data_IF_719724343915
#
_entry.id   IF_719724343915
#
_cell.length_a   1.000
_cell.length_b   1.000
_cell.length_c   1.000
_cell.angle_alpha   90.00
_cell.angle_beta   90.00
_cell.angle_gamma   90.00
#
_symmetry.space_group_name_H-M   'P 1'
#
loop_
_entity.id
_entity.type
_entity.pdbx_description
1 polymer ?
#
# COMPACT_ATOMS: atom_id res chain seq x y z
N UNK A 1 -8.54 0.94 -5.42
CA UNK A 1 -9.88 1.11 -4.20
C UNK A 1 -9.77 0.49 -3.19
N UNK A 2 -9.74 1.08 -1.71
CA UNK A 2 -9.63 0.06 -0.87
C UNK A 2 -10.76 0.42 0.02
N UNK A 3 -11.39 -0.07 0.28
CA UNK A 3 -12.58 -0.29 1.37
C UNK A 3 -12.89 -0.42 2.12
N UNK A 4 -12.61 0.91 3.85
CA UNK A 4 -12.92 0.48 4.86
C UNK A 4 -14.08 0.23 5.13
N UNK A 5 -14.06 -0.10 6.54
CA UNK A 5 -15.47 -0.83 7.59
C UNK A 5 -16.52 0.17 6.63
N UNK A 6 -17.85 -0.68 6.58
CA UNK A 6 -18.87 -0.10 6.27
C UNK A 6 -19.76 -0.35 8.38
N UNK A 7 -20.31 0.74 8.64
CA UNK A 7 -20.37 0.72 9.93
C UNK A 7 -22.04 1.03 9.76
N UNK A 8 -23.13 1.00 10.94
CA UNK A 8 -24.17 1.05 10.96
C UNK A 8 -24.47 2.78 11.55
N UNK A 9 -25.03 3.46 10.99
CA UNK A 9 -25.27 4.84 11.08
C UNK A 9 -25.49 5.04 12.62
N UNK A 10 -24.66 5.69 13.33
CA UNK A 10 -25.23 6.47 15.08
C UNK A 10 -25.14 7.54 14.98
N UNK A 11 -25.73 8.18 14.25
CA UNK A 11 -26.45 9.70 13.84
C UNK A 11 -26.19 10.57 12.88
N UNK A 12 -26.42 12.03 13.15
CA UNK A 12 -26.20 12.79 11.33
C UNK A 12 -24.57 13.28 11.57
N UNK A 13 -23.85 12.99 12.20
CA UNK A 13 -22.47 13.74 12.34
C UNK A 13 -21.20 12.13 12.66
N UNK A 14 -20.02 12.59 12.35
CA UNK A 14 -18.99 11.23 12.19
C UNK A 14 -18.29 12.27 13.31
N UNK A 15 -18.15 11.13 14.92
CA UNK A 15 -17.65 11.53 16.12
C UNK A 15 -15.73 11.29 16.16
N UNK A 16 -15.40 12.02 16.52
CA UNK A 16 -13.69 12.32 16.39
C UNK A 16 -13.00 10.74 16.30
N UNK A 17 -13.64 10.00 17.06
CA UNK A 17 -13.10 8.59 17.00
C UNK A 17 -13.37 7.47 15.30
N UNK A 18 -14.62 7.84 15.25
CA UNK A 18 -14.70 7.33 13.81
C UNK A 18 -13.53 7.91 13.29
N UNK A 19 -13.47 9.08 12.89
CA UNK A 19 -12.63 10.26 12.30
C UNK A 19 -11.26 9.85 11.99
N UNK A 20 -10.96 9.69 13.31
CA UNK A 20 -9.64 9.12 13.76
C UNK A 20 -8.90 7.57 13.06
N UNK A 21 -10.38 6.87 13.71
CA UNK A 21 -9.83 5.03 12.70
C UNK A 21 -9.83 5.04 11.67
N UNK A 22 -10.75 6.07 10.66
CA UNK A 22 -10.46 5.96 9.23
C UNK A 22 -9.34 6.71 8.70
N UNK A 23 -8.88 7.91 9.40
CA UNK A 23 -7.71 8.22 9.15
C UNK A 23 -6.26 7.41 9.62
N UNK A 24 -6.28 6.47 10.70
CA UNK A 24 -5.80 5.69 10.80
C UNK A 24 -5.54 4.33 9.84
N UNK A 25 -6.89 4.06 9.26
CA UNK A 25 -6.99 3.35 8.17
C UNK A 25 -6.17 3.39 7.01
N UNK A 26 -5.86 4.79 6.55
CA UNK A 26 -5.44 5.44 5.44
C UNK A 26 -3.54 5.70 5.70
N UNK A 27 -3.49 5.83 6.94
CA UNK A 27 -2.26 5.86 7.40
C UNK A 27 -1.46 4.14 7.13
N UNK A 28 -2.20 3.24 8.00
CA UNK A 28 -1.84 1.64 7.74
C UNK A 28 -1.84 1.59 6.30
N UNK A 29 -2.41 1.83 5.24
CA UNK A 29 -2.81 1.47 3.88
C UNK A 29 -1.14 2.32 3.29
N UNK A 30 -0.99 3.33 3.79
CA UNK A 30 0.15 3.95 3.22
C UNK A 30 1.29 3.06 3.54
N UNK A 31 1.13 2.82 4.94
CA UNK A 31 2.53 2.38 5.31
C UNK A 31 2.84 0.51 5.02
N UNK A 32 1.95 0.09 4.31
CA UNK A 32 2.31 -1.19 3.22
C UNK A 32 1.94 -1.18 2.14
N UNK A 33 2.10 0.05 1.40
CA UNK A 33 2.19 0.91 -0.25
C UNK A 33 3.48 1.66 0.43
N UNK A 34 4.71 1.37 0.60
CA UNK A 34 5.82 2.22 0.70
C UNK A 34 5.61 3.56 -0.93
N UNK A 35 5.00 2.96 -2.06
CA UNK A 35 5.29 3.98 -3.13
C UNK A 35 4.13 4.85 -3.43
N UNK A 36 3.01 4.81 -2.49
CA UNK A 36 2.10 5.13 -2.48
C UNK A 36 2.35 6.69 -1.67
N UNK A 37 2.49 8.00 -2.19
CA UNK A 37 2.62 9.15 -1.03
C UNK A 37 1.33 9.74 -0.91
N UNK A 38 0.08 9.51 -1.03
CA UNK A 38 -0.97 9.52 -0.58
C UNK A 38 -2.24 8.37 -0.74
N UNK A 39 -3.39 9.33 0.53
CA UNK A 39 -4.44 8.49 -0.05
C UNK A 39 -5.88 9.42 0.58
N UNK A 40 -6.92 9.35 -0.13
CA UNK A 40 -8.07 10.15 0.61
C UNK A 40 -8.80 9.09 0.85
N UNK A 41 -9.39 9.54 2.39
CA UNK A 41 -10.53 8.73 3.40
C UNK A 41 -11.67 9.19 3.47
N UNK A 42 -12.58 9.03 2.49
CA UNK A 42 -13.91 9.66 2.44
C UNK A 42 -14.75 8.85 3.44
N UNK A 43 -15.36 9.67 4.02
CA UNK A 43 -16.73 9.52 5.65
C UNK A 43 -17.78 9.77 4.58
N UNK A 44 -18.70 9.03 4.99
CA UNK A 44 -20.34 9.51 4.51
C UNK A 44 -21.07 8.70 4.88
N UNK A 45 -22.40 9.40 5.25
CA UNK A 45 -23.53 8.79 6.19
C UNK A 45 -24.52 9.06 5.38
N UNK A 46 -24.22 9.10 3.94
CA UNK A 46 -25.30 9.54 2.99
C UNK A 46 -26.19 10.93 2.61
N UNK A 47 -25.79 11.60 4.16
CA UNK A 47 -26.30 12.75 3.92
C UNK A 47 -25.32 13.42 3.74
N UNK A 48 -24.05 13.50 4.22
CA UNK A 48 -22.54 14.19 4.11
C UNK A 48 -21.86 13.52 3.56
N UNK A 49 -20.26 13.95 2.97
CA UNK A 49 -19.06 13.68 2.35
C UNK A 49 -18.12 14.75 3.23
N UNK A 50 -17.22 13.22 3.81
CA UNK A 50 -16.60 14.40 4.55
C UNK A 50 -15.29 13.52 3.89
N UNK A 51 -13.88 14.54 3.43
CA UNK A 51 -13.32 14.26 2.66
C UNK A 51 -11.77 14.44 3.41
N UNK A 52 -11.14 13.72 3.70
CA UNK A 52 -9.23 13.67 3.92
C UNK A 52 -8.51 13.00 3.47
N UNK A 53 -7.36 13.97 3.29
CA UNK A 53 -6.15 13.47 1.95
C UNK A 53 -5.43 13.63 3.45
N UNK A 54 -4.72 12.07 3.83
CA UNK A 54 -3.59 11.28 3.85
C UNK A 54 -2.19 11.39 3.30
N UNK A 55 -1.34 12.56 3.46
CA UNK A 55 0.01 12.48 2.72
C UNK A 55 0.74 12.09 3.53
N UNK A 56 1.90 11.13 2.93
CA UNK A 56 3.19 10.79 3.70
C UNK A 56 3.82 12.03 3.16
N UNK A 57 4.97 12.16 4.32
CA UNK A 57 5.69 13.35 4.80
C UNK A 57 7.09 12.24 4.97
N UNK A 58 7.48 11.40 4.07
CA UNK A 58 8.78 10.58 4.16
C UNK A 58 10.31 11.96 4.74
N UNK A 59 10.37 11.59 6.05
CA UNK A 59 11.66 12.53 6.42
C UNK A 59 12.73 11.18 6.42
N UNK A 60 14.24 10.96 6.11
CA UNK A 60 14.88 10.03 6.26
C UNK A 60 15.02 9.14 7.87
N UNK A 61 14.63 9.75 8.62
CA UNK A 61 14.35 8.89 9.90
C UNK A 61 13.17 8.69 10.13
N UNK A 62 11.72 9.38 10.21
CA UNK A 62 10.83 9.00 10.59
C UNK A 62 9.40 9.19 9.46
N UNK A 63 8.67 8.41 9.16
CA UNK A 63 7.56 7.98 8.17
C UNK A 63 6.10 8.85 9.09
N UNK A 64 6.25 10.58 8.82
CA UNK A 64 5.30 11.38 9.00
C UNK A 64 4.30 11.57 8.18
N UNK A 65 2.89 11.86 8.80
CA UNK A 65 1.83 12.04 7.28
C UNK A 65 1.45 13.67 8.00
N UNK A 66 0.88 14.00 6.87
CA UNK A 66 0.28 15.38 7.05
C UNK A 66 -1.37 15.55 6.53
N UNK A 67 -2.35 15.56 7.04
CA UNK A 67 -3.41 16.00 6.72
C UNK A 67 -4.10 17.00 6.02
N UNK A 68 -4.73 17.01 5.46
CA UNK A 68 -5.57 18.04 4.57
C UNK A 68 -6.84 17.53 4.43
N UNK A 69 -7.83 18.76 5.02
CA UNK A 69 -9.45 18.48 5.17
C UNK A 69 -10.52 19.32 4.24
N UNK A 70 -11.29 18.46 3.29
CA UNK A 70 -12.24 19.26 2.43
C UNK A 70 -13.39 19.36 3.41
N UNK A 71 -13.98 20.67 3.82
CA UNK A 71 -14.97 20.54 4.70
C UNK A 71 -16.46 19.62 4.00
N UNK A 72 -17.28 19.43 5.39
CA UNK A 72 -17.85 18.43 4.60
C UNK A 72 -19.43 19.19 3.88
N UNK A 73 -20.01 18.32 2.87
CA UNK A 73 -20.83 18.94 2.00
C UNK A 73 -22.14 17.83 1.96
N UNK A 74 -23.49 18.27 1.91
CA UNK A 74 -24.39 17.57 1.45
C UNK A 74 -24.26 17.16 0.78
N UNK A 75 -25.02 15.39 0.88
CA UNK A 75 -25.45 14.50 -0.59
C UNK A 75 -26.52 14.77 -0.71
N UNK A 76 -27.28 15.93 -0.93
CA UNK A 76 -28.67 16.28 -1.16
C UNK A 76 -28.82 16.47 -2.50
N UNK A 77 -30.02 16.14 -3.49
CA UNK A 77 -30.33 16.30 -4.56
C UNK A 77 -31.02 17.47 -5.02
N UNK A 78 -29.64 19.21 -4.76
CA UNK A 78 -30.32 20.05 -4.94
C UNK A 78 -29.08 20.86 -5.97
N UNK A 79 -30.17 21.77 -6.63
CA UNK A 79 -29.85 22.84 -7.87
C UNK A 79 -28.75 23.42 -8.00
N UNK A 80 -28.14 24.00 -6.26
CA UNK A 80 -27.08 24.84 -6.16
C UNK A 80 -25.93 24.64 -6.26
N UNK A 81 -24.98 24.76 -6.93
CA UNK A 81 -23.46 24.34 -7.36
C UNK A 81 -22.91 23.60 -6.24
N UNK A 82 -23.01 23.48 -5.05
CA UNK A 82 -22.43 23.18 -3.88
C UNK A 82 -22.94 21.64 -3.73
N UNK A 83 -22.74 21.08 -4.22
CA UNK A 83 -23.04 19.88 -3.88
C UNK A 83 -22.19 18.13 -3.35
N UNK A 84 -22.63 17.42 -2.65
CA UNK A 84 -21.19 16.47 -2.27
C UNK A 84 -20.89 15.44 -3.50
N UNK A 85 -22.20 15.57 -4.33
CA UNK A 85 -22.32 14.16 -5.43
C UNK A 85 -21.16 14.79 -6.34
N UNK A 86 -20.85 16.12 -6.59
CA UNK A 86 -19.75 16.55 -7.39
C UNK A 86 -18.41 15.79 -7.34
N UNK A 87 -17.90 15.50 -5.68
CA UNK A 87 -17.30 15.34 -5.33
C UNK A 87 -16.78 13.81 -5.92
N UNK A 88 -18.21 13.08 -5.25
CA UNK A 88 -17.91 11.57 -5.46
C UNK A 88 -17.81 11.41 -6.60
N UNK A 89 -18.83 11.99 -7.73
CA UNK A 89 -18.32 11.80 -9.54
C UNK A 89 -16.99 11.94 -9.41
N UNK A 90 -16.55 13.31 -9.44
CA UNK A 90 -15.17 13.36 -10.03
C UNK A 90 -14.06 11.88 -9.15
N UNK A 91 -14.46 11.99 -8.04
CA UNK A 91 -13.21 10.52 -7.73
C UNK A 91 -13.73 9.16 -8.17
N UNK A 92 -15.16 9.23 -9.04
CA UNK A 92 -15.20 7.59 -9.33
C UNK A 92 -14.45 8.00 -11.04
N UNK A 93 -14.53 9.40 -11.51
CA UNK A 93 -13.96 9.59 -12.45
C UNK A 93 -12.63 10.05 -13.06
N UNK A 94 -12.04 9.76 -11.57
CA UNK A 94 -10.63 10.45 -11.19
C UNK A 94 -9.72 9.04 -11.94
N UNK A 95 -8.57 9.23 -12.67
CA UNK A 95 -7.64 8.08 -12.99
C UNK A 95 -6.90 7.61 -11.63
N UNK A 96 -6.73 6.18 -11.72
CA UNK A 96 -6.20 5.74 -10.53
C UNK A 96 -4.82 6.86 -9.66
N UNK A 97 -3.87 6.83 -11.07
CA UNK A 97 -3.25 7.74 -10.65
C UNK A 97 -3.07 9.70 -9.69
N UNK A 98 -4.37 10.26 -10.15
CA UNK A 98 -5.18 11.00 -9.78
C UNK A 98 -5.45 10.49 -8.34
N UNK A 99 -5.57 9.68 -7.90
CA UNK A 99 -6.07 9.37 -6.59
C UNK A 99 -4.71 8.52 -5.37
N UNK A 100 -3.66 8.74 -6.18
CA UNK A 100 -2.25 8.41 -5.55
C UNK A 100 -2.21 6.85 -5.70
N UNK A 101 -2.37 5.98 -6.23
CA UNK A 101 -2.92 4.90 -6.70
C UNK A 101 -1.41 4.50 -7.28
N UNK A 102 -0.72 3.80 -7.51
CA UNK A 102 0.56 3.38 -7.38
C UNK A 102 0.30 1.47 -8.46
N UNK A 103 0.81 1.35 -9.61
CA UNK A 103 0.56 0.50 -10.07
C UNK A 103 1.54 -0.67 -9.27
N UNK A 104 1.03 -2.05 -8.75
CA UNK A 104 1.47 -2.82 -7.84
C UNK A 104 2.27 -3.72 -9.14
N UNK A 105 2.96 -3.70 -9.35
CA UNK A 105 3.78 -3.85 -10.81
C UNK A 105 5.11 -3.60 -10.36
N UNK A 106 6.50 -3.99 -10.26
CA UNK A 106 7.76 -3.87 -10.92
C UNK A 106 8.32 -4.42 -11.62
N UNK A 107 9.06 -3.74 -12.21
CA UNK A 107 9.97 -3.79 -13.86
C UNK A 107 10.88 -4.50 -13.66
N UNK A 108 11.68 -5.68 -14.24
CA UNK A 108 13.00 -6.29 -13.81
C UNK A 108 13.59 -6.64 -15.06
N UNK A 109 13.85 -5.30 -16.05
CA UNK A 109 14.52 -5.56 -17.81
C UNK A 109 13.15 -5.68 -18.53
N UNK A 110 12.75 -7.19 -18.64
CA UNK A 110 11.73 -7.46 -19.62
C UNK A 110 10.53 -8.10 -19.02
N UNK A 111 10.92 -8.34 -17.58
CA UNK A 111 10.33 -9.30 -16.47
C UNK A 111 9.52 -8.01 -15.46
N UNK A 112 8.12 -8.83 -15.47
CA UNK A 112 7.04 -7.86 -14.48
C UNK A 112 6.79 -8.69 -13.51
N UNK A 113 6.82 -8.34 -12.22
CA UNK A 113 6.45 -8.93 -11.06
C UNK A 113 4.85 -8.56 -10.99
N UNK A 114 3.83 -8.90 -10.52
CA UNK A 114 2.99 -8.20 -9.70
C UNK A 114 2.62 -8.64 -8.21
N UNK A 115 2.86 -7.11 -7.72
CA UNK A 115 2.70 -7.45 -6.37
C UNK A 115 0.94 -7.77 -5.79
N UNK A 116 0.98 -8.92 -5.43
CA UNK A 116 -0.79 -9.25 -5.16
C UNK A 116 -1.17 -8.68 -3.66
N UNK A 117 -0.14 -9.22 -2.37
CA UNK A 117 -0.85 -8.66 -1.22
C UNK A 117 0.41 -8.32 -0.13
N UNK A 118 0.55 -8.06 1.15
CA UNK A 118 1.21 -7.62 1.84
C UNK A 118 1.18 -8.96 2.10
N UNK A 119 2.11 -10.02 2.76
CA UNK A 119 2.18 -11.51 3.47
C UNK A 119 2.97 -10.55 5.03
N UNK A 120 4.01 -10.12 5.29
CA UNK A 120 4.50 -9.68 6.50
C UNK A 120 5.45 -8.11 6.46
N UNK A 121 5.17 -7.25 7.69
CA UNK A 121 6.23 -6.16 7.47
C UNK A 121 7.03 -6.24 8.48
N UNK A 122 7.93 -6.10 8.41
CA UNK A 122 9.25 -6.42 9.18
C UNK A 122 9.41 -4.56 9.62
N UNK A 123 10.99 -4.47 10.66
CA UNK A 123 11.18 -2.82 10.62
C UNK A 123 11.78 -2.33 9.35
N UNK A 124 12.42 -3.01 8.79
CA UNK A 124 13.54 -2.38 7.77
C UNK A 124 12.56 -3.09 5.98
N UNK A 125 12.16 -3.68 6.08
CA UNK A 125 11.11 -4.43 4.81
C UNK A 125 9.78 -4.69 4.66
N UNK A 126 9.17 -4.89 3.67
CA UNK A 126 7.53 -5.05 3.64
C UNK A 126 8.18 -6.47 2.72
N UNK A 127 7.35 -7.49 2.78
CA UNK A 127 7.16 -9.31 2.21
C UNK A 127 5.62 -8.91 1.46
N UNK A 128 6.10 -9.01 0.04
CA UNK A 128 4.54 -8.97 -0.21
C UNK A 128 4.49 -10.74 -1.16
N UNK A 129 3.21 -10.95 -1.07
CA UNK A 129 3.39 -12.00 -1.95
C UNK A 129 3.30 -11.46 -3.77
N UNK A 130 3.90 -11.84 -4.72
CA UNK A 130 3.79 -11.59 -5.79
C UNK A 130 3.48 -12.70 -7.00
N UNK A 131 3.21 -12.60 -8.24
CA UNK A 131 2.87 -13.51 -9.09
C UNK A 131 4.29 -12.93 -10.64
N UNK A 132 4.63 -14.07 -11.26
CA UNK A 132 5.66 -14.15 -12.11
C UNK A 132 5.56 -15.30 -12.76
N UNK A 133 5.12 -14.83 -14.49
CA UNK A 133 4.75 -15.83 -15.52
C UNK A 133 3.38 -16.77 -14.86
N UNK A 134 2.60 -16.53 -14.00
CA UNK A 134 1.64 -16.98 -13.19
C UNK A 134 2.16 -17.89 -12.19
N UNK A 135 3.36 -17.68 -12.10
CA UNK A 135 3.77 -18.75 -10.81
C UNK A 135 3.99 -17.69 -9.74
N UNK A 136 3.99 -18.21 -8.20
CA UNK A 136 4.10 -17.49 -7.37
C UNK A 136 5.62 -16.68 -6.71
N UNK A 137 5.81 -16.07 -6.49
CA UNK A 137 7.35 -14.86 -5.78
C UNK A 137 6.85 -14.25 -4.44
N UNK A 138 8.11 -14.57 -3.74
CA UNK A 138 8.10 -13.64 -2.36
C UNK A 138 8.66 -12.31 -3.05
N UNK A 139 8.69 -11.33 -2.65
CA UNK A 139 9.19 -9.86 -3.19
C UNK A 139 9.36 -9.48 -1.69
N UNK A 140 10.79 -8.65 -1.49
CA UNK A 140 10.86 -8.39 -0.24
C UNK A 140 11.27 -7.00 -0.36
N UNK A 141 10.95 -5.79 0.08
CA UNK A 141 10.84 -4.44 -0.50
C UNK A 141 11.37 -3.53 0.91
N UNK A 142 12.73 -2.64 0.01
CA UNK A 142 12.83 -1.96 1.29
C UNK A 142 12.21 -0.59 2.02
N UNK A 143 11.85 -0.31 3.53
CA UNK A 143 10.72 0.77 3.76
C UNK A 143 11.46 2.07 3.14
N UNK A 144 13.01 2.21 3.47
CA UNK A 144 14.16 3.22 3.53
C UNK A 144 14.98 3.26 3.01
N UNK A 145 15.48 4.04 2.34
CA UNK A 145 16.93 4.03 1.96
C UNK A 145 18.26 4.16 2.89
N UNK A 146 17.80 4.45 4.08
CA UNK A 146 18.44 3.87 5.20
C UNK A 146 18.88 2.52 5.20
N UNK A 147 17.97 1.71 4.99
CA UNK A 147 17.80 -0.04 5.48
C UNK A 147 18.30 -0.61 4.04
N UNK A 148 18.77 0.22 3.01
CA UNK A 148 19.59 -0.66 1.74
C UNK A 148 20.63 -1.29 2.04
N UNK A 149 21.67 -0.77 3.34
CA UNK A 149 22.69 -1.58 3.68
C UNK A 149 21.77 -2.91 4.07
N UNK A 150 20.59 -3.45 5.23
CA UNK A 150 20.40 -4.46 5.41
C UNK A 150 20.02 -5.50 4.47
N UNK A 151 19.59 -5.27 2.99
CA UNK A 151 19.01 -6.24 1.80
C UNK A 151 20.27 -6.18 1.25
N UNK A 152 21.12 -5.83 0.81
CA UNK A 152 22.60 -5.79 0.35
C UNK A 152 23.10 -7.06 1.25
N UNK A 153 23.64 -7.19 2.44
CA UNK A 153 23.69 -8.18 3.38
C UNK A 153 22.76 -9.55 2.97
N UNK A 154 21.99 -8.95 3.12
CA UNK A 154 21.00 -11.04 2.56
C UNK A 154 21.24 -11.19 1.46
N UNK A 155 20.88 -10.08 0.83
CA UNK A 155 21.61 -10.82 -1.26
C UNK A 155 22.72 -11.30 -0.92
N UNK A 156 23.97 -10.49 -0.58
CA UNK A 156 25.49 -11.48 -0.32
C UNK A 156 25.09 -12.72 0.37
N UNK A 157 24.96 -12.75 1.41
CA UNK A 157 24.37 -13.98 2.14
C UNK A 157 23.78 -14.86 0.89
N UNK A 158 22.82 -14.97 0.50
CA UNK A 158 21.96 -15.87 0.08
C UNK A 158 22.60 -15.85 -1.23
N UNK A 159 23.62 -15.64 -2.06
CA UNK A 159 24.29 -15.61 -3.00
C UNK A 159 25.74 -16.68 -2.78
N UNK A 160 26.17 -15.84 -1.99
CA UNK A 160 27.65 -17.03 -1.62
C UNK A 160 26.10 -18.72 -0.37
N UNK A 161 25.23 -18.65 -0.22
CA UNK A 161 24.75 -20.26 -0.08
C UNK A 161 24.13 -20.79 -1.12
N UNK A 162 23.43 -19.79 -2.01
CA UNK A 162 23.03 -20.39 -3.39
C UNK A 162 24.32 -21.65 -3.90
N UNK A 163 25.64 -21.48 -3.88
CA UNK A 163 26.64 -22.38 -3.78
C UNK A 163 26.72 -24.13 -3.54
N UNK A 164 25.50 -23.77 -2.24
CA UNK A 164 25.45 -25.15 -1.85
C UNK A 164 24.63 -25.78 -2.75
N UNK A 165 23.88 -25.45 -3.13
CA UNK A 165 22.88 -25.97 -4.43
C UNK A 165 21.60 -26.81 -3.86
N UNK A 166 21.58 -26.18 -2.55
CA UNK A 166 20.04 -26.73 -1.35
C UNK A 166 18.84 -26.47 -1.86
N UNK A 167 17.94 -27.31 -1.96
CA UNK A 167 16.49 -26.66 -2.31
C UNK A 167 15.98 -26.02 -1.05
N UNK A 168 16.42 -26.21 0.29
CA UNK A 168 16.21 -25.64 1.37
C UNK A 168 16.77 -24.14 1.37
N UNK A 169 17.30 -23.41 0.43
CA UNK A 169 17.61 -22.31 0.37
C UNK A 169 16.95 -21.24 -0.29
N UNK A 170 16.07 -19.95 -0.27
CA UNK A 170 15.25 -18.94 -1.41
C UNK A 170 16.46 -19.05 -2.49
N UNK A 171 16.06 -19.12 -3.55
CA UNK A 171 16.92 -18.92 -4.89
C UNK A 171 16.39 -17.57 -5.00
N UNK A 172 17.28 -16.38 -5.22
CA UNK A 172 17.10 -15.39 -5.99
C UNK A 172 16.86 -15.12 -7.80
N UNK A 173 15.53 -14.71 -8.20
CA UNK A 173 14.87 -14.64 -8.79
C UNK A 173 15.39 -13.05 -9.70
N UNK A 174 15.08 -12.86 -9.22
CA UNK A 174 15.46 -10.86 -9.46
C UNK A 174 15.73 -10.02 -8.30
N UNK A 175 16.60 -8.77 -8.74
CA UNK A 175 17.42 -7.32 -7.63
C UNK A 175 17.49 -6.68 -8.10
N UNK A 176 17.48 -5.93 -7.39
CA UNK A 176 18.03 -4.26 -7.50
C UNK A 176 18.25 -3.61 -6.10
N UNK A 177 18.42 -2.17 -6.14
CA UNK A 177 18.71 -1.78 -4.90
C UNK A 177 18.23 -2.10 -3.95
N UNK A 178 16.56 -1.54 -3.76
CA UNK A 178 16.04 -2.06 -2.94
C UNK A 178 14.72 -2.82 -3.00
N UNK A 179 14.60 -3.96 -3.55
CA UNK A 179 13.98 -4.93 -3.86
C UNK A 179 14.73 -6.43 -4.01
N UNK A 180 13.92 -7.25 -3.35
CA UNK A 180 14.69 -8.78 -3.88
C UNK A 180 13.47 -9.59 -3.77
N UNK A 181 13.28 -10.38 -5.15
CA UNK A 181 12.65 -11.61 -5.87
C UNK A 181 13.35 -12.50 -5.26
N UNK A 182 12.48 -13.45 -4.87
CA UNK A 182 12.92 -15.17 -4.35
C UNK A 182 11.21 -15.77 -4.21
N UNK A 183 12.09 -16.96 -4.73
CA UNK A 183 11.03 -18.37 -4.92
C UNK A 183 10.26 -18.49 -3.72
N UNK A 184 9.52 -18.82 -3.32
CA UNK A 184 8.47 -19.30 -2.57
C UNK A 184 9.08 -20.24 -1.33
N UNK A 185 9.44 -20.29 0.06
CA UNK A 185 9.57 -21.50 0.67
C UNK A 185 8.33 -22.47 0.33
N UNK A 186 8.84 -23.29 -0.64
CA UNK A 186 7.47 -24.92 -0.77
C UNK A 186 7.65 -25.37 0.86
N UNK A 187 6.73 -25.66 1.40
CA UNK A 187 6.14 -26.17 2.51
C UNK A 187 6.16 -27.67 2.16
N UNK A 188 5.68 -28.04 0.75
CA UNK A 188 5.46 -29.63 0.46
C UNK A 188 6.27 -30.80 -0.11
N UNK A 189 8.10 -30.18 0.45
CA UNK A 189 8.89 -30.84 0.02
C UNK A 189 9.34 -32.01 1.62
N UNK A 190 8.22 -32.05 2.28
CA UNK A 190 8.40 -33.39 2.84
C UNK A 190 7.85 -34.39 2.46
N UNK A 191 8.45 -34.81 1.53
CA UNK A 191 8.82 -36.62 1.74
C UNK A 191 9.68 -37.21 1.92
#
# INVERSE_FOLDING_TARGET
MAIGEVKKRTGENFSNAQIGQAISFGEKLLQVQPRRSFVLVLLTNCITIDIYRVTRVDNHQKTQFTYEYVAPRPLEYNSTDDNGWKYMVTIMESSPQDLGWVEPSLKFDDNIITLTRAIGVGRTSIVYEGKHNNESVAVKMVKKADYLPCIKTEVDALKDLSKLGSPHIPRILFQNEDTLVMTPWDYTQRS
#
